data_IF_480100099346
#
_entry.id   IF_480100099346
#
_cell.length_a   1.000
_cell.length_b   1.000
_cell.length_c   1.000
_cell.angle_alpha   90.00
_cell.angle_beta   90.00
_cell.angle_gamma   90.00
#
_symmetry.space_group_name_H-M   'P 1'
#
loop_
_entity.id
_entity.type
_entity.pdbx_description
1 polymer ?
#
# COMPACT_ATOMS: atom_id res chain seq x y z
N UNK A 1 7.38 4.72 -14.88
CA UNK A 1 7.17 3.90 -14.06
C UNK A 1 7.09 4.56 -12.36
N UNK A 2 7.18 5.77 -12.25
CA UNK A 2 6.48 6.74 -11.05
C UNK A 2 4.55 6.87 -11.33
N UNK A 3 4.37 7.67 -12.05
CA UNK A 3 3.40 7.52 -12.41
C UNK A 3 2.25 6.23 -12.19
N UNK A 4 3.35 4.99 -12.91
CA UNK A 4 2.70 3.61 -12.81
C UNK A 4 1.98 3.34 -11.37
N UNK A 5 2.95 3.61 -10.48
CA UNK A 5 2.95 3.21 -8.84
C UNK A 5 2.00 4.07 -8.31
N UNK A 6 1.84 5.09 -8.67
CA UNK A 6 0.93 6.22 -8.30
C UNK A 6 -0.52 5.95 -8.70
N UNK A 7 -0.95 5.50 -9.63
CA UNK A 7 -2.08 4.84 -10.32
C UNK A 7 -2.39 3.40 -9.61
N UNK A 8 -0.90 2.27 -8.91
CA UNK A 8 -1.36 1.25 -9.03
C UNK A 8 -1.81 1.28 -7.61
N UNK A 9 -1.01 2.29 -6.74
CA UNK A 9 -1.22 2.37 -5.20
C UNK A 9 -2.74 3.45 -5.05
N UNK A 10 -2.92 3.97 -5.90
CA UNK A 10 -4.54 4.69 -6.04
C UNK A 10 -5.75 3.48 -6.02
N UNK A 11 -5.76 2.44 -6.92
CA UNK A 11 -6.31 1.15 -7.42
C UNK A 11 -6.43 0.28 -6.14
N UNK A 12 -5.22 -0.10 -5.45
CA UNK A 12 -5.36 -0.68 -3.83
C UNK A 12 -6.02 0.01 -2.68
N UNK A 13 -5.77 1.52 -2.79
CA UNK A 13 -6.06 2.13 -1.82
C UNK A 13 -7.58 2.35 -1.90
N UNK A 14 -8.37 2.14 -2.99
CA UNK A 14 -9.60 2.48 -3.26
C UNK A 14 -10.38 0.81 -3.01
N UNK A 15 -9.80 -0.48 -3.30
CA UNK A 15 -10.00 -1.49 -3.22
C UNK A 15 -10.45 -1.88 -1.49
N UNK A 16 -8.99 -0.89 -0.96
CA UNK A 16 -9.41 -1.92 0.52
C UNK A 16 -10.31 -0.86 1.16
N UNK A 17 -10.40 0.48 0.90
CA UNK A 17 -11.82 1.47 1.04
C UNK A 17 -12.95 0.83 0.76
N UNK A 18 -12.97 0.14 -0.11
CA UNK A 18 -14.42 -0.64 -0.64
C UNK A 18 -14.75 -1.55 0.54
N UNK A 19 -13.49 -2.43 0.50
CA UNK A 19 -13.78 -3.59 1.57
C UNK A 19 -14.17 -3.10 3.06
N UNK A 20 -12.95 -1.97 3.43
CA UNK A 20 -13.90 -1.81 4.95
C UNK A 20 -14.85 -1.42 5.06
N UNK A 21 -15.50 -0.82 3.96
CA UNK A 21 -16.56 0.31 4.48
C UNK A 21 -18.42 -0.95 3.78
N UNK A 22 -17.80 -1.96 3.15
CA UNK A 22 -18.84 -3.06 3.29
C UNK A 22 -18.91 -4.08 4.32
N UNK A 23 -17.63 -4.38 4.87
CA UNK A 23 -17.50 -4.65 6.36
C UNK A 23 -17.84 -4.10 7.44
N UNK A 24 -17.45 -2.91 7.20
CA UNK A 24 -17.60 -2.09 8.57
C UNK A 24 -16.69 -2.26 9.48
N UNK A 25 -15.42 -2.66 8.66
CA UNK A 25 -14.06 -2.91 9.46
C UNK A 25 -12.85 -1.85 9.63
N UNK A 26 -13.21 -1.31 10.67
CA UNK A 26 -12.05 -0.19 10.97
C UNK A 26 -10.36 -0.66 10.96
N UNK A 27 -10.48 0.37 9.17
CA UNK A 27 -9.03 -0.11 8.74
C UNK A 27 -8.72 1.51 8.40
N UNK A 28 -7.68 1.19 7.57
CA UNK A 28 -6.17 2.43 7.84
C UNK A 28 -6.66 3.14 5.83
N UNK A 29 -7.37 2.51 5.27
CA UNK A 29 -7.58 2.65 4.30
C UNK A 29 -8.88 4.38 4.23
N UNK A 30 -10.18 3.90 4.76
CA UNK A 30 -11.01 4.51 5.36
C UNK A 30 -9.98 6.32 6.09
N UNK A 31 -9.25 6.00 7.14
CA UNK A 31 -8.32 6.67 7.79
C UNK A 31 -7.27 7.64 6.73
N UNK A 32 -7.25 7.16 5.95
CA UNK A 32 -6.19 7.64 4.83
C UNK A 32 -6.78 8.43 3.64
N UNK A 33 -8.64 7.81 3.75
CA UNK A 33 -8.90 8.81 2.97
C UNK A 33 -9.77 10.47 3.89
N UNK A 34 -10.07 9.97 4.75
CA UNK A 34 -10.85 10.85 5.57
C UNK A 34 -9.62 12.27 5.81
N UNK A 35 -8.83 11.98 6.08
CA UNK A 35 -7.03 12.58 6.35
C UNK A 35 -7.21 13.38 5.03
N UNK A 36 -7.24 12.86 3.97
CA UNK A 36 -7.13 13.83 2.97
C UNK A 36 -8.31 14.78 2.82
N UNK A 37 -9.52 14.15 2.79
CA UNK A 37 -10.83 15.07 2.49
C UNK A 37 -11.00 16.35 4.13
N UNK A 38 -10.11 15.57 4.97
CA UNK A 38 -9.97 16.94 6.14
C UNK A 38 -8.55 17.64 5.91
N UNK A 39 -8.39 17.69 4.68
CA UNK A 39 -7.04 18.49 4.57
C UNK A 39 -6.06 18.19 5.77
N UNK A 40 -5.76 17.22 6.39
CA UNK A 40 -4.64 17.15 7.53
C UNK A 40 -3.40 16.25 7.10
N UNK A 41 -2.44 17.07 6.48
CA UNK A 41 -1.77 16.77 5.68
C UNK A 41 -0.36 16.16 6.51
N UNK A 42 -0.57 16.61 7.93
CA UNK A 42 0.19 15.38 8.86
C UNK A 42 -0.14 13.81 8.67
N UNK A 43 -1.37 13.83 9.13
CA UNK A 43 -1.83 12.63 8.88
C UNK A 43 -1.66 11.86 7.55
N UNK A 44 -1.54 12.40 6.23
CA UNK A 44 -1.90 11.97 5.10
C UNK A 44 -0.11 11.53 4.81
N UNK A 45 0.43 12.86 5.28
CA UNK A 45 2.15 12.19 5.22
C UNK A 45 2.81 11.10 5.69
N UNK A 46 2.58 10.65 6.92
CA UNK A 46 2.50 9.58 8.40
C UNK A 46 1.45 8.46 7.44
N UNK A 47 0.40 8.31 6.94
CA UNK A 47 -0.12 7.24 6.56
C UNK A 47 0.97 7.10 5.00
N UNK A 48 1.24 7.94 4.36
CA UNK A 48 2.20 7.80 3.25
C UNK A 48 3.56 6.98 3.52
N UNK A 49 4.15 7.53 4.04
CA UNK A 49 5.36 6.83 4.83
C UNK A 49 4.94 5.40 5.40
N UNK A 50 4.18 5.05 5.95
CA UNK A 50 4.35 3.99 6.44
C UNK A 50 3.33 3.03 5.56
N UNK A 51 2.88 3.46 4.90
CA UNK A 51 2.12 2.45 3.56
C UNK A 51 3.74 2.05 2.68
N UNK A 52 4.55 2.97 2.22
CA UNK A 52 5.42 3.09 1.54
C UNK A 52 6.02 2.40 2.21
N UNK A 53 6.31 2.58 3.54
CA UNK A 53 7.47 0.83 4.22
C UNK A 53 6.57 0.09 4.09
N UNK A 54 5.62 -0.27 4.15
CA UNK A 54 5.20 -1.67 3.80
C UNK A 54 5.17 -2.50 2.90
N UNK A 55 4.95 -1.60 1.61
CA UNK A 55 5.69 -1.54 0.49
C UNK A 55 6.75 -2.25 0.08
N UNK A 56 7.70 -1.47 0.58
CA UNK A 56 9.00 -2.11 0.53
C UNK A 56 9.36 -3.64 1.17
N UNK A 57 8.81 -3.66 2.49
CA UNK A 57 8.73 -4.37 2.99
C UNK A 57 8.19 -6.29 2.69
N UNK A 58 7.23 -6.15 1.73
CA UNK A 58 6.19 -6.68 1.19
C UNK A 58 7.32 -7.22 -0.34
N UNK A 59 7.82 -6.11 -0.87
CA UNK A 59 8.62 -6.25 -1.99
C UNK A 59 9.65 -7.33 -1.81
N UNK A 60 10.63 -6.44 -0.58
CA UNK A 60 11.74 -7.58 0.19
C UNK A 60 11.58 -8.65 0.28
N UNK A 61 10.36 -9.18 0.91
CA UNK A 61 9.59 -10.47 0.85
C UNK A 61 9.48 -11.44 -0.08
N UNK A 62 8.83 -10.70 -0.96
CA UNK A 62 8.90 -11.34 -2.09
C UNK A 62 9.82 -11.43 -3.07
N UNK A 63 10.99 -11.13 -2.93
CA UNK A 63 12.28 -10.84 -4.02
C UNK A 63 12.88 -12.19 -3.05
N UNK A 64 12.36 -12.38 -1.08
CA UNK A 64 13.44 -12.89 -0.90
C UNK A 64 12.84 -14.85 -0.83
N UNK A 65 11.41 -14.46 -1.26
CA UNK A 65 10.50 -15.90 -1.06
C UNK A 65 10.88 -16.42 -2.67
N UNK A 66 10.97 -15.08 -3.81
CA UNK A 66 11.47 -15.29 -5.31
C UNK A 66 12.92 -16.28 -4.96
N UNK A 67 13.77 -15.21 -4.31
CA UNK A 67 15.03 -16.32 -4.55
C UNK A 67 15.21 -17.68 -4.11
N UNK A 68 14.03 -18.00 -3.14
CA UNK A 68 14.64 -19.32 -2.66
C UNK A 68 13.41 -20.24 -2.75
N UNK A 69 12.50 -19.96 -3.77
CA UNK A 69 11.44 -20.58 -4.03
C UNK A 69 12.22 -20.91 -5.77
N UNK A 70 12.61 -20.08 -6.62
CA UNK A 70 13.74 -20.20 -7.73
C UNK A 70 14.99 -19.82 -7.68
N UNK A 71 15.84 -20.93 -7.81
CA UNK A 71 17.27 -21.13 -7.74
C UNK A 71 17.70 -20.68 -9.28
N UNK A 72 16.88 -20.73 -10.31
CA UNK A 72 17.66 -20.85 -11.28
C UNK A 72 18.09 -19.26 -12.01
N UNK A 73 17.68 -18.58 -11.47
CA UNK A 73 17.70 -16.90 -12.35
C UNK A 73 19.55 -16.76 -11.99
N UNK A 74 20.07 -17.88 -11.53
CA UNK A 74 21.55 -17.68 -11.50
C UNK A 74 22.37 -17.91 -12.70
N UNK A 75 21.77 -17.66 -13.59
CA UNK A 75 22.79 -18.09 -15.07
C UNK A 75 22.81 -16.61 -16.02
#
# INVERSE_FOLDING_TARGET
TVTQIGLLFGILLAGAVVTEAVFDWPGIGTYAVSSILQSDYNAVMGFTVWAGTIFIVVNLLVDIVHTLVDPRERS
#
